data_IF_760260927221
#
_entry.id   IF_760260927221
#
_cell.length_a   1.000
_cell.length_b   1.000
_cell.length_c   1.000
_cell.angle_alpha   90.00
_cell.angle_beta   90.00
_cell.angle_gamma   90.00
#
_symmetry.space_group_name_H-M   'P 1'
#
loop_
_entity.id
_entity.type
_entity.pdbx_description
1 polymer ?
#
# COMPACT_ATOMS: atom_id res chain seq x y z
N UNK A 1 14.44 12.05 -38.32
CA UNK A 1 14.02 10.89 -39.13
C UNK A 1 13.45 9.61 -38.67
N UNK A 2 13.91 9.53 -37.06
CA UNK A 2 13.47 8.36 -37.35
C UNK A 2 12.10 8.33 -36.29
N UNK A 3 11.43 9.43 -35.59
CA UNK A 3 10.30 10.22 -35.05
C UNK A 3 9.03 10.16 -36.04
N UNK A 4 9.57 10.32 -37.14
CA UNK A 4 8.20 10.59 -38.15
C UNK A 4 8.16 9.40 -38.53
N UNK A 5 9.39 8.12 -38.67
CA UNK A 5 8.94 6.42 -38.81
C UNK A 5 8.11 6.19 -37.75
N UNK A 6 8.47 6.21 -36.63
CA UNK A 6 7.22 5.95 -35.21
C UNK A 6 6.17 6.19 -35.69
N UNK A 7 5.90 7.86 -35.99
CA UNK A 7 4.36 8.53 -36.36
C UNK A 7 4.05 7.48 -37.53
N UNK A 8 4.54 7.22 -38.52
CA UNK A 8 4.19 6.21 -39.89
C UNK A 8 3.54 4.86 -38.89
N UNK A 9 4.07 4.10 -38.07
CA UNK A 9 4.20 3.29 -37.66
C UNK A 9 2.97 3.03 -36.82
N UNK A 10 2.35 4.18 -35.96
CA UNK A 10 1.84 4.38 -35.30
C UNK A 10 0.56 4.64 -35.85
N UNK A 11 0.10 5.10 -36.64
CA UNK A 11 -0.39 5.48 -37.62
C UNK A 11 -1.27 4.09 -38.46
N UNK A 12 -0.28 3.46 -39.23
CA UNK A 12 -0.70 2.29 -39.64
C UNK A 12 -1.12 1.08 -38.81
N UNK A 13 -0.27 1.16 -37.36
CA UNK A 13 -1.17 -0.18 -36.58
C UNK A 13 -2.31 0.39 -36.13
N UNK A 14 -2.69 1.41 -35.61
CA UNK A 14 -3.75 1.76 -35.32
C UNK A 14 -4.68 1.75 -36.43
N UNK A 15 -4.70 1.96 -37.29
CA UNK A 15 -5.41 1.91 -38.70
C UNK A 15 -5.66 0.57 -38.77
N UNK A 16 -4.59 -0.24 -38.87
CA UNK A 16 -4.51 -2.09 -38.87
C UNK A 16 -5.77 -2.55 -37.22
N UNK A 17 -5.76 -2.03 -36.74
CA UNK A 17 -6.24 -1.95 -34.92
C UNK A 17 -7.83 -1.60 -35.55
N UNK A 18 -7.82 -0.38 -36.23
CA UNK A 18 -9.31 -0.30 -36.34
C UNK A 18 -10.26 -0.83 -37.21
N UNK A 19 -9.48 -1.23 -38.85
CA UNK A 19 -9.85 -2.63 -39.38
C UNK A 19 -10.01 -3.51 -38.69
N UNK A 20 -9.36 -4.27 -37.92
CA UNK A 20 -9.67 -5.76 -37.37
C UNK A 20 -10.51 -5.27 -36.38
N UNK A 21 -11.36 -4.60 -35.34
CA UNK A 21 -12.36 -4.45 -34.64
C UNK A 21 -13.00 -4.03 -35.10
N UNK A 22 -13.42 -3.36 -36.01
CA UNK A 22 -14.66 -2.70 -37.02
C UNK A 22 -16.15 -3.18 -36.33
N UNK A 23 -16.22 -4.17 -36.35
CA UNK A 23 -17.65 -4.72 -36.22
C UNK A 23 -17.79 -4.49 -34.52
N UNK A 24 -16.71 -4.52 -33.68
CA UNK A 24 -17.20 -4.44 -32.06
C UNK A 24 -17.50 -3.06 -32.12
N UNK A 25 -17.27 -1.89 -32.61
CA UNK A 25 -17.79 -0.39 -32.61
C UNK A 25 -18.78 -0.23 -32.98
N UNK A 26 -19.62 -1.41 -33.29
CA UNK A 26 -21.34 -1.25 -33.96
C UNK A 26 -21.92 -1.28 -32.40
N UNK A 27 -20.99 -2.16 -31.13
CA UNK A 27 -21.92 -2.47 -29.94
C UNK A 27 -22.51 -1.66 -29.41
N UNK A 28 -23.61 -2.09 -28.68
CA UNK A 28 -24.42 -1.04 -27.81
C UNK A 28 -23.78 -0.29 -27.16
N UNK A 29 -22.96 -1.39 -26.28
CA UNK A 29 -22.07 -0.75 -24.68
C UNK A 29 -21.16 0.17 -25.48
N UNK A 30 -20.23 -0.40 -26.85
CA UNK A 30 -19.06 0.45 -27.28
C UNK A 30 -19.72 2.37 -27.86
N UNK A 31 -20.95 2.31 -28.28
CA UNK A 31 -21.90 3.41 -28.60
C UNK A 31 -22.24 4.44 -27.48
N UNK A 32 -23.08 3.24 -26.43
CA UNK A 32 -23.48 4.09 -25.62
C UNK A 32 -22.86 4.41 -24.27
N UNK A 33 -22.21 4.19 -23.71
CA UNK A 33 -21.79 3.79 -22.25
C UNK A 33 -20.15 4.39 -22.53
N UNK A 34 -18.75 3.39 -23.77
CA UNK A 34 -17.82 3.52 -23.77
C UNK A 34 -17.28 4.97 -24.17
N UNK A 35 -17.56 5.02 -25.82
CA UNK A 35 -17.33 6.49 -26.45
C UNK A 35 -17.73 7.41 -25.49
N UNK A 36 -19.01 7.75 -25.29
CA UNK A 36 -19.51 9.05 -24.87
C UNK A 36 -18.94 9.51 -23.21
N UNK A 37 -18.44 8.26 -22.48
CA UNK A 37 -17.19 8.37 -21.11
C UNK A 37 -16.43 8.89 -21.52
N UNK A 38 -15.64 8.76 -22.28
CA UNK A 38 -13.82 9.16 -22.59
C UNK A 38 -14.12 10.77 -22.97
N UNK A 39 -15.23 11.44 -23.13
CA UNK A 39 -14.38 13.40 -23.26
C UNK A 39 -14.84 13.15 -21.65
N UNK A 40 -16.04 12.59 -20.87
CA UNK A 40 -15.98 13.08 -19.55
C UNK A 40 -14.78 12.50 -18.54
N UNK A 41 -14.16 11.61 -19.09
CA UNK A 41 -13.34 11.01 -17.67
C UNK A 41 -11.59 11.93 -18.57
N UNK A 42 -11.52 11.78 -19.64
CA UNK A 42 -10.53 12.99 -19.75
C UNK A 42 -10.76 13.75 -19.38
N UNK A 43 -12.15 14.56 -19.83
CA UNK A 43 -11.78 16.19 -18.95
C UNK A 43 -11.88 15.88 -16.79
N UNK A 44 -12.51 15.15 -16.42
CA UNK A 44 -11.92 14.73 -15.27
C UNK A 44 -10.54 14.66 -15.18
N UNK A 45 -9.76 13.94 -15.99
CA UNK A 45 -7.60 13.60 -15.51
C UNK A 45 -7.54 14.44 -15.87
N UNK A 46 -7.63 15.60 -16.66
CA UNK A 46 -7.47 16.87 -16.80
C UNK A 46 -7.97 18.34 -15.88
N UNK A 47 -8.78 18.32 -15.47
CA UNK A 47 -9.19 19.07 -14.06
C UNK A 47 -8.25 18.65 -12.68
N UNK A 48 -8.22 17.55 -12.78
CA UNK A 48 -7.85 17.02 -11.53
C UNK A 48 -8.62 16.74 -10.17
N UNK A 49 -7.54 16.60 -8.62
CA UNK A 49 -8.32 16.78 -7.49
C UNK A 49 -6.93 18.01 -7.17
N UNK A 50 -7.88 19.32 -6.83
CA UNK A 50 -7.33 20.36 -6.30
C UNK A 50 -6.59 19.93 -4.43
N UNK A 51 -5.99 19.94 -4.29
CA UNK A 51 -4.94 19.52 -3.10
C UNK A 51 -4.26 21.27 -2.50
N UNK A 52 -4.21 20.96 -0.82
CA UNK A 52 -3.37 21.83 -0.33
C UNK A 52 -1.53 20.84 0.05
N UNK A 53 -0.86 21.82 -0.39
CA UNK A 53 0.53 20.76 -0.30
C UNK A 53 0.95 20.99 1.22
N UNK A 54 0.35 22.67 1.77
CA UNK A 54 1.04 22.51 3.07
C UNK A 54 0.37 21.80 3.81
N UNK A 55 -0.88 21.43 3.63
CA UNK A 55 -1.68 20.42 4.20
C UNK A 55 -1.33 18.92 4.08
N UNK A 56 -0.43 18.62 2.72
CA UNK A 56 -0.13 17.47 2.37
C UNK A 56 1.23 17.16 3.48
N UNK A 57 2.03 18.27 3.85
CA UNK A 57 3.39 18.28 4.45
C UNK A 57 2.99 17.94 6.08
N UNK A 58 1.32 18.52 6.55
CA UNK A 58 1.37 18.52 7.80
C UNK A 58 1.04 17.06 8.03
N UNK A 59 0.26 16.56 7.41
CA UNK A 59 -0.27 15.10 7.35
C UNK A 59 0.82 14.36 7.28
N UNK A 60 1.89 14.69 6.51
CA UNK A 60 2.69 13.42 6.72
C UNK A 60 3.88 13.56 7.65
N UNK A 61 4.18 15.00 8.50
CA UNK A 61 4.67 14.82 9.77
C UNK A 61 4.01 14.11 10.57
N UNK A 62 2.32 14.20 10.86
CA UNK A 62 1.54 13.72 11.68
C UNK A 62 2.03 11.94 11.64
N UNK A 63 1.85 11.77 9.91
CA UNK A 63 1.55 10.31 10.29
C UNK A 63 3.44 9.53 10.81
N UNK A 64 4.49 10.47 10.31
CA UNK A 64 5.58 10.40 10.62
C UNK A 64 6.20 9.95 12.15
N UNK A 65 4.74 11.17 12.73
CA UNK A 65 5.48 10.92 14.67
C UNK A 65 4.50 9.72 15.02
N UNK A 66 3.62 9.51 14.28
CA UNK A 66 2.50 8.16 15.08
C UNK A 66 3.73 7.21 14.39
N UNK A 67 4.53 7.06 13.13
CA UNK A 67 4.60 5.70 12.88
C UNK A 67 5.63 5.52 13.61
N UNK A 68 6.82 6.51 14.47
CA UNK A 68 7.55 6.79 15.47
C UNK A 68 7.14 5.46 16.43
N UNK A 69 5.87 6.67 16.64
CA UNK A 69 5.60 6.00 18.29
C UNK A 69 5.14 4.20 18.09
N UNK A 70 4.57 4.02 16.98
CA UNK A 70 3.98 2.66 16.76
C UNK A 70 4.97 2.01 16.87
N UNK A 71 6.09 2.35 15.86
CA UNK A 71 7.31 1.16 16.14
C UNK A 71 7.88 1.44 17.74
N UNK A 72 8.15 2.58 18.37
CA UNK A 72 8.52 2.47 19.75
C UNK A 72 7.79 1.81 20.49
N UNK A 73 6.51 1.80 20.76
CA UNK A 73 5.64 0.48 21.31
C UNK A 73 5.62 -0.75 20.96
N UNK A 74 5.40 -1.29 20.07
CA UNK A 74 5.73 -2.13 19.24
C UNK A 74 6.96 -3.09 19.79
N UNK A 75 8.45 -2.51 19.71
CA UNK A 75 9.43 -2.91 20.46
C UNK A 75 9.08 -3.05 21.79
N UNK A 76 8.85 -1.87 22.46
CA UNK A 76 8.90 -1.91 23.85
C UNK A 76 7.70 -3.13 24.57
N UNK A 77 6.83 -3.48 23.74
CA UNK A 77 6.22 -4.66 24.26
C UNK A 77 7.20 -5.94 24.50
N UNK A 78 6.40 -6.72 25.73
CA UNK A 78 7.10 -8.36 26.61
C UNK A 78 7.37 -9.04 25.43
N UNK A 79 6.69 -9.48 24.45
CA UNK A 79 6.88 -10.56 24.06
C UNK A 79 7.90 -10.73 22.68
N UNK A 80 7.32 -9.39 22.27
CA UNK A 80 8.61 -8.56 21.10
C UNK A 80 10.33 -8.28 21.11
N UNK A 81 10.38 -8.27 22.68
CA UNK A 81 11.60 -8.25 23.43
C UNK A 81 12.27 -9.61 23.44
N UNK A 82 11.40 -10.42 23.75
CA UNK A 82 11.38 -11.97 23.75
C UNK A 82 11.79 -12.65 22.32
N UNK A 83 11.40 -11.99 21.47
CA UNK A 83 11.46 -12.32 20.23
C UNK A 83 12.55 -12.26 19.55
N UNK A 84 12.46 -11.01 19.26
CA UNK A 84 14.05 -9.89 18.94
C UNK A 84 15.14 -10.56 19.85
N UNK A 85 15.26 -11.47 20.79
CA UNK A 85 16.50 -12.23 21.06
C UNK A 85 16.32 -13.49 20.53
N UNK A 86 15.38 -14.02 19.76
CA UNK A 86 15.50 -15.48 19.25
C UNK A 86 15.82 -14.98 17.78
N UNK A 87 15.46 -13.47 17.19
CA UNK A 87 16.16 -13.34 15.65
C UNK A 87 17.19 -13.28 16.21
N UNK A 88 17.80 -12.77 17.19
CA UNK A 88 19.43 -12.43 17.27
C UNK A 88 20.13 -13.66 17.28
N UNK A 89 19.79 -14.44 18.02
CA UNK A 89 20.35 -15.79 18.03
C UNK A 89 20.34 -16.56 16.84
N UNK A 90 19.38 -16.69 16.08
CA UNK A 90 18.93 -17.09 14.70
C UNK A 90 19.98 -16.36 13.50
N UNK A 91 20.18 -15.34 13.64
CA UNK A 91 21.23 -14.52 12.88
C UNK A 91 22.80 -14.61 13.21
N UNK A 92 22.90 -15.01 14.56
CA UNK A 92 24.28 -15.30 14.84
C UNK A 92 24.78 -16.78 14.62
N UNK A 93 23.77 -17.64 14.60
CA UNK A 93 24.27 -18.88 13.97
C UNK A 93 24.27 -19.15 12.63
N UNK A 94 22.88 -18.39 12.07
CA UNK A 94 23.81 -18.37 10.51
C UNK A 94 24.70 -17.79 9.81
N UNK A 95 24.99 -16.61 10.59
CA UNK A 95 26.54 -15.83 10.69
C UNK A 95 27.64 -16.87 10.94
N UNK A 96 27.87 -17.83 11.77
CA UNK A 96 28.34 -18.80 12.31
C UNK A 96 28.76 -19.74 11.40
N UNK A 97 27.41 -20.20 10.88
CA UNK A 97 27.32 -21.58 10.55
C UNK A 97 28.24 -21.62 8.83
N UNK A 98 28.44 -19.83 8.48
CA UNK A 98 29.01 -19.88 7.07
C UNK A 98 31.03 -19.17 7.56
N UNK A 99 31.14 -19.63 8.96
CA UNK A 99 32.38 -19.41 9.24
C UNK A 99 33.32 -20.43 9.60
N UNK A 100 34.37 -20.84 8.97
CA UNK A 100 35.25 -21.60 9.49
C UNK A 100 36.17 -21.40 10.91
N UNK A 101 36.40 -20.29 11.52
CA UNK A 101 37.17 -19.98 12.62
C UNK A 101 37.29 -19.13 13.00
N UNK A 102 36.20 -17.80 12.78
CA UNK A 102 36.04 -16.81 13.68
C UNK A 102 34.67 -17.13 14.25
N UNK A 103 34.33 -17.38 15.73
CA UNK A 103 32.95 -17.21 16.50
C UNK A 103 32.31 -15.75 16.29
N UNK A 104 31.28 -15.39 16.10
CA UNK A 104 30.81 -14.27 16.10
C UNK A 104 29.79 -14.24 16.95
N UNK A 105 29.81 -13.35 18.40
CA UNK A 105 28.76 -13.21 19.75
C UNK A 105 27.45 -12.82 19.41
N UNK A 106 26.96 -12.82 19.92
CA UNK A 106 25.16 -12.17 20.61
C UNK A 106 25.48 -11.03 20.38
N UNK A 107 26.53 -10.55 21.06
CA UNK A 107 26.57 -8.94 21.09
C UNK A 107 26.66 -8.62 19.80
N UNK A 108 27.55 -8.96 18.79
CA UNK A 108 27.02 -8.55 17.51
C UNK A 108 26.21 -8.35 16.94
N UNK A 109 24.96 -8.93 16.84
CA UNK A 109 23.73 -8.53 16.62
C UNK A 109 22.72 -8.31 17.36
N UNK A 110 22.80 -6.84 18.01
CA UNK A 110 22.12 -6.02 19.23
C UNK A 110 21.74 -5.13 18.30
N UNK A 111 21.97 -4.98 16.70
CA UNK A 111 20.81 -4.37 16.19
C UNK A 111 20.12 -4.56 15.13
N UNK A 112 19.99 -6.21 15.44
CA UNK A 112 18.91 -7.37 14.81
C UNK A 112 17.97 -6.51 15.70
N UNK A 113 16.54 -5.87 15.35
CA UNK A 113 15.62 -5.80 15.42
C UNK A 113 14.58 -6.39 15.06
N UNK A 114 13.23 -6.52 15.43
CA UNK A 114 11.44 -7.19 14.98
C UNK A 114 11.44 -6.31 13.74
N UNK A 115 10.94 -6.77 13.00
CA UNK A 115 10.94 -5.81 11.28
C UNK A 115 9.03 -5.78 11.73
N UNK A 116 7.82 -5.24 11.81
CA UNK A 116 7.07 -5.33 11.94
C UNK A 116 6.09 -5.54 10.41
N UNK A 117 7.17 -4.83 9.27
CA UNK A 117 6.60 -4.85 8.38
C UNK A 117 7.62 -5.91 6.80
N UNK A 118 7.69 -7.12 7.76
CA UNK A 118 8.25 -8.09 7.26
C UNK A 118 7.21 -9.30 7.95
N UNK A 119 6.32 -9.47 6.86
CA UNK A 119 5.34 -10.66 6.91
C UNK A 119 6.04 -11.92 7.38
N UNK A 120 7.26 -11.97 7.03
CA UNK A 120 7.45 -13.70 7.29
C UNK A 120 8.15 -13.35 8.74
N UNK A 121 8.57 -12.41 9.10
CA UNK A 121 9.01 -12.52 11.27
C UNK A 121 7.43 -12.02 11.77
N UNK A 122 6.77 -11.47 10.94
CA UNK A 122 5.38 -11.24 11.71
C UNK A 122 4.74 -12.46 11.60
N UNK A 123 4.43 -13.37 10.49
CA UNK A 123 4.10 -14.70 10.64
C UNK A 123 5.17 -15.47 11.92
N UNK A 124 6.09 -15.80 11.83
CA UNK A 124 6.87 -16.44 12.91
C UNK A 124 6.84 -15.41 14.19
N UNK A 125 6.55 -14.50 14.70
CA UNK A 125 6.29 -13.94 15.77
C UNK A 125 5.20 -14.32 16.06
N UNK A 126 3.65 -14.08 15.74
CA UNK A 126 2.10 -14.43 15.89
C UNK A 126 2.01 -15.48 15.95
N UNK A 127 2.56 -17.12 14.54
CA UNK A 127 1.99 -17.83 14.83
C UNK A 127 3.30 -19.05 15.84
N UNK A 128 4.26 -18.90 15.35
CA UNK A 128 5.45 -19.09 16.01
C UNK A 128 5.83 -19.17 17.52
N UNK A 129 5.77 -17.66 17.87
CA UNK A 129 6.15 -17.67 19.30
C UNK A 129 4.93 -16.81 20.27
N UNK A 130 3.89 -16.88 19.40
CA UNK A 130 3.09 -16.20 20.50
C UNK A 130 1.69 -17.30 20.08
N UNK A 131 2.00 -18.07 19.06
CA UNK A 131 0.90 -19.56 19.42
C UNK A 131 0.14 -19.51 18.32
N UNK A 132 -0.61 -18.23 18.32
CA UNK A 132 -1.74 -17.51 17.84
C UNK A 132 -2.20 -18.94 16.81
N UNK A 133 -3.66 -18.91 16.94
CA UNK A 133 -3.95 -19.94 15.79
C UNK A 133 -3.77 -19.47 14.30
N UNK A 134 -3.64 -19.97 12.94
CA UNK A 134 -3.50 -20.03 11.78
C UNK A 134 -5.17 -19.79 11.43
N UNK A 135 -5.81 -17.92 11.08
CA UNK A 135 -7.14 -17.92 11.02
C UNK A 135 -7.11 -18.63 8.94
N UNK A 136 -6.20 -18.00 8.21
CA UNK A 136 -6.03 -17.99 7.01
C UNK A 136 -4.84 -18.34 6.45
N UNK A 137 -4.70 -18.22 5.06
CA UNK A 137 -3.74 -18.84 4.43
C UNK A 137 -3.74 -17.99 3.43
N UNK A 138 -2.24 -16.91 2.74
CA UNK A 138 -2.54 -16.85 1.04
C UNK A 138 -2.17 -17.94 -0.25
N UNK A 139 -2.37 -17.26 -1.03
CA UNK A 139 -2.23 -18.15 -2.28
C UNK A 139 -1.11 -19.09 -2.26
N UNK A 140 -0.06 -18.90 -2.18
CA UNK A 140 1.29 -19.03 -1.65
C UNK A 140 1.34 -20.23 -0.59
N UNK A 141 0.50 -20.29 0.09
CA UNK A 141 0.07 -21.02 1.00
C UNK A 141 0.74 -20.66 3.03
N UNK A 142 1.47 -19.67 2.85
CA UNK A 142 1.77 -19.13 3.47
C UNK A 142 0.73 -18.63 4.88
N UNK A 143 1.10 -18.70 6.25
CA UNK A 143 0.35 -17.81 7.06
C UNK A 143 -0.36 -16.46 6.61
N UNK A 144 -1.69 -15.97 6.66
CA UNK A 144 -1.90 -14.45 6.32
C UNK A 144 -1.74 -13.41 7.62
N UNK A 145 -1.41 -12.51 7.36
CA UNK A 145 -1.01 -11.68 8.34
C UNK A 145 -1.67 -10.24 8.16
N UNK A 146 -2.55 -10.42 7.64
CA UNK A 146 -3.03 -8.90 6.79
C UNK A 146 -4.44 -8.49 7.95
N UNK A 147 -4.79 -6.82 7.71
CA UNK A 147 -5.30 -6.14 8.69
C UNK A 147 -6.56 -7.35 9.10
N UNK A 148 -8.05 -7.91 8.33
CA UNK A 148 -8.39 -8.59 9.02
C UNK A 148 -8.21 -9.93 10.03
N UNK A 149 -6.98 -10.89 9.21
CA UNK A 149 -6.50 -11.54 10.05
C UNK A 149 -6.08 -11.06 11.56
N UNK A 150 -5.27 -9.66 11.59
CA UNK A 150 -5.03 -9.17 12.94
C UNK A 150 -6.14 -9.16 14.10
N UNK A 151 -7.54 -8.77 13.39
CA UNK A 151 -8.63 -8.22 14.08
C UNK A 151 -8.94 -9.65 14.39
N UNK A 152 -8.85 -10.67 13.68
CA UNK A 152 -9.65 -11.85 14.12
C UNK A 152 -9.26 -12.65 14.91
N UNK A 153 -7.73 -12.70 15.03
CA UNK A 153 -6.80 -12.94 15.91
C UNK A 153 -6.80 -12.42 17.64
N UNK A 154 -7.63 -11.50 17.80
CA UNK A 154 -7.50 -10.53 19.14
C UNK A 154 -8.43 -11.14 19.52
N UNK A 155 -9.39 -12.49 19.28
CA UNK A 155 -10.19 -13.09 19.86
C UNK A 155 -9.93 -14.41 20.04
N UNK A 156 -8.61 -14.84 19.74
CA UNK A 156 -8.08 -16.07 20.05
C UNK A 156 -7.19 -15.64 21.93
N UNK A 157 -6.85 -14.45 22.03
CA UNK A 157 -6.31 -14.21 23.01
C UNK A 157 -7.10 -13.31 24.10
N UNK A 158 -6.48 -13.23 25.67
CA UNK A 158 -7.18 -12.75 26.76
C UNK A 158 -5.63 -11.80 27.24
N UNK A 159 -4.59 -12.15 26.69
CA UNK A 159 -3.18 -11.31 26.74
C UNK A 159 -3.19 -9.82 26.31
N UNK A 160 -3.76 -8.77 27.73
CA UNK A 160 -3.86 -7.44 26.90
C UNK A 160 -2.63 -6.96 26.22
N UNK A 161 -1.02 -7.27 26.36
CA UNK A 161 -0.24 -6.84 25.47
C UNK A 161 -0.01 -7.49 24.43
N UNK A 162 -0.54 -8.57 24.33
CA UNK A 162 -0.76 -9.02 22.84
C UNK A 162 -1.84 -8.43 22.25
N UNK A 163 -3.22 -8.32 22.57
CA UNK A 163 -4.04 -7.55 21.67
C UNK A 163 -3.28 -5.74 21.26
N UNK A 164 -3.13 -5.44 22.19
CA UNK A 164 -2.52 -3.71 22.39
C UNK A 164 -1.42 -4.40 20.83
N UNK A 165 -0.69 -4.97 21.06
CA UNK A 165 0.76 -5.22 19.97
C UNK A 165 -0.33 -5.52 18.96
N UNK A 166 -1.37 -6.74 18.76
CA UNK A 166 -2.12 -6.49 17.16
C UNK A 166 -2.93 -5.18 17.10
N UNK A 167 -3.57 -4.31 18.05
CA UNK A 167 -3.25 -3.27 17.38
C UNK A 167 -2.45 -2.38 17.07
N UNK A 168 -1.52 -2.19 17.11
CA UNK A 168 -0.28 -1.52 17.07
C UNK A 168 -0.01 -2.03 15.58
N UNK A 169 0.50 -2.96 15.92
CA UNK A 169 1.13 -3.56 14.09
C UNK A 169 0.07 -3.07 12.91
N UNK A 170 -1.61 -3.46 13.03
CA UNK A 170 -2.27 -3.44 12.39
C UNK A 170 -2.68 -1.59 12.31
N UNK A 171 -2.62 -1.02 13.08
CA UNK A 171 -2.08 0.93 13.19
C UNK A 171 -1.01 1.21 12.05
N UNK A 172 -0.18 0.51 12.10
CA UNK A 172 1.07 0.64 11.65
C UNK A 172 1.26 0.38 9.91
N UNK A 173 0.70 -0.87 9.98
CA UNK A 173 0.17 -0.92 8.37
C UNK A 173 -0.69 -0.29 7.64
N UNK A 174 -1.45 0.47 8.42
CA UNK A 174 -2.31 1.53 7.78
C UNK A 174 -1.65 2.93 7.37
N UNK A 175 -0.75 3.53 8.55
CA UNK A 175 0.02 4.29 8.47
C UNK A 175 1.33 3.95 7.28
N UNK A 176 1.36 2.88 7.21
CA UNK A 176 2.50 2.90 6.08
C UNK A 176 1.84 2.82 4.98
N UNK A 177 1.42 2.56 4.68
CA UNK A 177 0.08 2.69 3.32
C UNK A 177 -0.08 3.32 3.17
N UNK A 178 -0.36 4.72 3.67
CA UNK A 178 -0.82 5.77 3.67
C UNK A 178 0.00 6.36 3.26
N UNK A 179 1.11 6.56 4.25
CA UNK A 179 2.38 7.45 4.46
C UNK A 179 2.96 7.05 2.39
N UNK A 180 3.11 5.76 2.78
CA UNK A 180 4.02 5.46 1.82
C UNK A 180 3.39 5.39 0.28
N UNK A 181 2.18 4.82 0.19
CA UNK A 181 1.30 4.96 -1.21
C UNK A 181 0.82 6.45 -1.07
N UNK A 182 -0.04 6.94 -0.82
CA UNK A 182 -0.80 8.39 -0.95
C UNK A 182 -0.06 9.57 -0.72
N UNK A 183 0.70 9.92 0.13
CA UNK A 183 0.96 11.51 0.34
C UNK A 183 2.09 11.52 -0.21
N UNK A 184 3.08 10.26 -0.44
CA UNK A 184 3.99 9.84 -1.23
C UNK A 184 3.96 10.41 -2.82
N UNK A 185 2.61 9.92 -3.02
CA UNK A 185 2.30 10.36 -4.03
C UNK A 185 1.72 12.37 -4.74
N UNK A 186 0.93 12.55 -3.29
CA UNK A 186 0.54 13.93 -3.25
C UNK A 186 1.83 14.69 -3.58
N UNK A 187 2.36 14.14 -2.39
CA UNK A 187 4.06 15.51 -2.33
C UNK A 187 4.63 15.23 -3.87
N UNK A 188 4.30 14.36 -4.81
CA UNK A 188 4.51 14.48 -5.90
C UNK A 188 4.11 15.64 -6.86
N UNK A 189 2.93 15.70 -6.80
CA UNK A 189 2.38 16.81 -7.25
C UNK A 189 1.96 17.82 -6.22
N UNK A 190 2.07 19.09 -6.98
CA UNK A 190 1.93 20.52 -5.93
C UNK A 190 0.65 20.93 -5.51
N UNK A 191 -0.37 20.99 -6.51
CA UNK A 191 -1.82 21.71 -6.06
C UNK A 191 -2.70 20.59 -6.36
N UNK A 192 -2.45 19.94 -7.54
CA UNK A 192 -3.30 19.46 -8.32
C UNK A 192 -2.89 17.81 -8.78
N UNK A 193 -3.82 16.83 -8.14
CA UNK A 193 -3.76 15.29 -8.29
C UNK A 193 -4.51 15.26 -9.40
N UNK A 194 -3.16 14.39 -10.14
CA UNK A 194 -3.82 13.75 -11.62
C UNK A 194 -3.82 12.62 -11.63
N UNK A 195 -4.88 11.60 -11.18
CA UNK A 195 -4.92 10.53 -11.45
C UNK A 195 -5.23 9.68 -12.69
N UNK A 196 -4.61 8.71 -13.27
CA UNK A 196 -5.98 8.20 -14.58
C UNK A 196 -6.28 7.13 -14.25
N UNK A 197 -7.60 7.53 -15.37
CA UNK A 197 -8.65 6.60 -14.93
C UNK A 197 -8.70 5.79 -16.51
N UNK A 198 -9.15 4.68 -16.06
CA UNK A 198 -8.70 3.27 -17.11
C UNK A 198 -10.28 3.35 -17.21
N UNK A 199 -10.78 3.38 -18.67
CA UNK A 199 -12.28 2.46 -18.80
C UNK A 199 -12.14 1.19 -19.70
N UNK A 200 -12.43 0.12 -19.11
CA UNK A 200 -11.84 -1.15 -19.74
C UNK A 200 -11.29 -2.03 -19.02
N UNK A 201 -10.59 -1.88 -18.05
CA UNK A 201 -9.44 -1.70 -17.62
C UNK A 201 -9.45 -3.24 -16.54
N UNK A 202 -11.16 -3.62 -16.13
CA UNK A 202 -11.34 -4.40 -15.22
C UNK A 202 -12.32 -5.88 -15.99
N UNK A 203 -12.34 -6.78 -16.02
CA UNK A 203 -13.54 -7.77 -16.66
C UNK A 203 -14.80 -6.96 -16.48
N UNK A 204 -15.04 -6.63 -15.08
CA UNK A 204 -16.52 -6.14 -14.41
C UNK A 204 -16.56 -5.04 -15.47
N UNK A 205 -16.41 -4.34 -16.19
CA UNK A 205 -16.46 -3.11 -16.68
C UNK A 205 -16.60 -1.65 -15.73
N UNK A 206 -15.95 -1.86 -14.35
CA UNK A 206 -15.48 -0.69 -13.68
C UNK A 206 -14.46 -0.31 -13.88
N UNK A 207 -14.09 1.22 -13.55
CA UNK A 207 -13.21 2.18 -13.80
C UNK A 207 -12.24 1.55 -13.09
N UNK A 208 -10.85 1.42 -13.36
CA UNK A 208 -9.63 1.04 -12.43
C UNK A 208 -8.84 2.62 -12.86
N UNK A 209 -8.16 2.99 -11.88
CA UNK A 209 -7.42 3.96 -11.60
C UNK A 209 -5.54 3.63 -11.34
N UNK A 210 -4.72 4.31 -11.69
CA UNK A 210 -3.41 4.64 -11.38
C UNK A 210 -2.35 5.45 -11.54
N UNK A 211 -1.28 5.66 -10.87
CA UNK A 211 0.06 7.23 -10.78
C UNK A 211 -1.36 8.38 -10.80
N UNK A 212 -1.48 8.83 -9.27
CA UNK A 212 -2.12 7.68 -8.47
C UNK A 212 -3.48 6.80 -8.64
N UNK A 213 -3.66 5.55 -7.59
CA UNK A 213 -5.16 4.90 -7.45
C UNK A 213 -6.06 5.75 -7.33
N UNK A 214 -6.52 6.74 -7.64
CA UNK A 214 -7.55 7.18 -6.77
C UNK A 214 -8.90 6.25 -6.47
N UNK A 215 -8.81 5.36 -7.18
CA UNK A 215 -10.13 4.33 -6.49
C UNK A 215 -10.13 3.42 -4.70
N UNK A 216 -8.62 3.76 -4.43
CA UNK A 216 -7.91 2.95 -3.27
C UNK A 216 -8.49 4.36 -1.99
N UNK A 217 -8.84 5.17 -2.34
CA UNK A 217 -8.34 6.55 -1.10
C UNK A 217 -9.23 6.09 -0.33
N UNK A 218 -9.06 5.76 0.78
CA UNK A 218 -9.43 5.67 2.38
C UNK A 218 -10.56 5.95 2.43
N UNK A 219 -12.00 5.49 2.43
CA UNK A 219 -13.52 6.47 2.72
C UNK A 219 -13.54 6.73 4.13
N UNK A 220 -13.12 5.48 5.26
CA UNK A 220 -13.76 6.05 6.66
C UNK A 220 -12.54 6.03 7.60
N UNK A 221 -13.10 6.23 8.80
CA UNK A 221 -11.84 6.51 9.81
C UNK A 221 -10.63 7.67 9.89
N UNK A 222 -10.46 7.37 10.70
CA UNK A 222 -9.67 8.64 11.34
C UNK A 222 -8.23 8.71 10.05
N UNK A 223 -7.86 8.50 9.09
CA UNK A 223 -6.98 7.58 8.03
C UNK A 223 -7.41 8.76 7.45
N UNK A 224 -9.16 7.75 6.52
CA UNK A 224 -9.36 8.74 5.90
C UNK A 224 -9.79 10.07 5.66
N UNK A 225 -10.46 10.46 7.34
CA UNK A 225 -10.47 11.89 7.43
C UNK A 225 -8.93 12.94 7.11
N UNK A 226 -7.81 12.32 7.37
CA UNK A 226 -6.64 13.00 7.25
C UNK A 226 -5.92 12.98 5.57
N UNK A 227 -6.14 12.01 4.65
CA UNK A 227 -6.38 12.11 3.32
C UNK A 227 -7.07 12.80 3.00
N UNK A 228 -8.57 12.84 3.36
CA UNK A 228 -9.44 14.11 2.40
C UNK A 228 -9.10 15.35 2.72
N UNK A 229 -8.76 15.57 3.95
CA UNK A 229 -8.72 16.78 4.45
C UNK A 229 -7.28 17.73 3.47
N UNK A 230 -6.69 16.66 2.81
CA UNK A 230 -5.58 17.06 1.59
C UNK A 230 -6.17 17.70 0.87
N UNK A 231 -7.25 17.23 0.39
CA UNK A 231 -8.07 17.66 -0.92
C UNK A 231 -9.15 19.05 -0.86
N UNK A 232 -9.21 19.77 -1.29
CA UNK A 232 -9.58 20.91 -1.04
C UNK A 232 -10.15 21.78 -2.20
N UNK A 233 -11.40 22.47 -1.75
CA UNK A 233 -11.69 23.49 -3.15
C UNK A 233 -10.74 24.39 -3.84
N UNK A 234 -10.47 24.94 -4.38
CA UNK A 234 -10.55 26.33 -5.25
C UNK A 234 -11.26 27.46 -4.80
N UNK A 235 -10.46 28.70 -4.41
CA UNK A 235 -10.98 29.81 -3.99
C UNK A 235 -12.49 30.43 -4.66
N UNK A 236 -12.87 31.12 -4.09
CA UNK A 236 -14.49 31.14 -5.00
C UNK A 236 -15.61 29.82 -4.97
N UNK A 237 -14.79 28.66 -4.64
CA UNK A 237 -15.65 27.38 -4.96
C UNK A 237 -16.07 26.58 -3.09
N UNK A 238 -17.06 26.94 -2.24
CA UNK A 238 -17.53 26.33 -1.51
C UNK A 238 -18.96 26.84 -1.19
#
# INVERSE_FOLDING_TARGET
>A
KEILQYNLIDALATFYAYVTYIEQLSSEAYLEIFKPSLYTLTKMMLIGLPMSSERVTDVHNILEAKNKVLHEQIQENKHVKKFTKILQKAACTTANSKLKKLVKTIKEFYDVQFNPSSHQQLALLLFGHLKLPILDKTKSGAPATGGQTLKDLANHTTDQDILDLLEFIQELSEVDKIDGTFIKAFMKETDVLHGNLKLGGTQSGRLSSNSPNLTNLPAHGSMGKLIKSCIVAPDGWL
#
